data_IF_529116418341
#
_entry.id   IF_529116418341
#
_cell.length_a   1.000
_cell.length_b   1.000
_cell.length_c   1.000
_cell.angle_alpha   90.00
_cell.angle_beta   90.00
_cell.angle_gamma   90.00
#
_symmetry.space_group_name_H-M   'P 1'
#
loop_
_entity.id
_entity.type
_entity.pdbx_description
1 polymer ?
#
# COMPACT_ATOMS: atom_id res chain seq x y z
N UNK A 1 -5.02 -15.10 -2.39
CA UNK A 1 -4.17 -15.17 -1.38
C UNK A 1 -3.83 -14.07 -0.61
N UNK A 2 -3.43 -14.13 0.94
CA UNK A 2 -2.82 -13.05 1.10
C UNK A 2 -1.63 -12.25 1.08
N UNK A 3 -1.99 -11.01 0.65
CA UNK A 3 -0.16 -10.34 0.48
C UNK A 3 0.07 -9.06 0.99
N UNK A 4 0.90 -9.03 1.34
CA UNK A 4 1.40 -7.57 2.22
C UNK A 4 1.99 -7.17 1.36
N UNK A 5 1.89 -5.89 1.24
CA UNK A 5 2.20 -4.70 -0.06
C UNK A 5 3.12 -3.70 0.93
N UNK A 6 4.13 -3.69 0.59
CA UNK A 6 5.59 -2.71 1.35
C UNK A 6 5.53 -1.24 0.49
N UNK A 7 6.02 -0.42 0.92
CA UNK A 7 6.20 0.90 0.25
C UNK A 7 6.78 0.91 -0.61
N UNK A 8 7.80 0.27 -1.38
CA UNK A 8 7.97 0.05 -2.30
C UNK A 8 7.27 -0.24 -3.30
N UNK A 9 6.12 -1.44 -3.02
CA UNK A 9 5.31 -1.60 -4.22
C UNK A 9 4.81 -0.18 -4.90
N UNK A 10 4.35 0.42 -4.13
CA UNK A 10 3.77 2.27 -4.18
C UNK A 10 4.25 2.77 -4.72
N UNK A 11 6.16 3.11 -4.70
CA UNK A 11 6.82 4.13 -4.58
C UNK A 11 7.06 3.12 -6.20
N UNK A 12 7.77 2.19 -6.28
CA UNK A 12 7.65 1.36 -8.00
C UNK A 12 6.61 1.86 -8.94
N UNK A 13 5.23 2.26 -8.74
CA UNK A 13 4.24 2.57 -9.41
C UNK A 13 4.78 4.56 -9.90
N UNK A 14 4.41 5.25 -8.42
CA UNK A 14 4.74 6.34 -8.47
C UNK A 14 5.77 6.88 -9.55
N UNK A 15 6.94 6.71 -9.16
CA UNK A 15 8.43 6.95 -9.32
C UNK A 15 8.63 6.14 -11.19
N UNK A 16 7.45 5.27 -11.42
CA UNK A 16 7.71 4.29 -12.61
C UNK A 16 9.46 3.58 -12.70
N UNK A 17 9.66 3.04 -11.47
CA UNK A 17 10.94 2.46 -11.74
C UNK A 17 10.60 0.96 -12.24
N UNK A 18 12.32 0.65 -12.66
CA UNK A 18 12.04 -0.68 -13.58
C UNK A 18 11.30 -1.75 -13.81
N UNK A 19 10.52 -1.61 -12.26
CA UNK A 19 9.41 -2.77 -12.44
C UNK A 19 7.86 -3.01 -11.88
N UNK A 20 7.74 -1.29 -12.11
CA UNK A 20 6.29 -0.49 -11.83
C UNK A 20 5.21 -1.41 -12.28
N UNK A 21 5.34 -2.05 -13.32
CA UNK A 21 4.37 -2.42 -14.48
C UNK A 21 3.78 -4.05 -13.69
N UNK A 22 4.80 -4.79 -12.55
CA UNK A 22 4.60 -5.47 -11.88
C UNK A 22 3.75 -5.38 -10.62
N UNK A 23 4.27 -4.29 -10.65
CA UNK A 23 3.36 -3.79 -8.91
C UNK A 23 1.98 -3.87 -9.12
N UNK A 24 1.72 -2.57 -10.43
CA UNK A 24 0.46 -2.14 -11.45
C UNK A 24 -0.35 -3.62 -11.33
N UNK A 25 -0.06 -4.93 -11.94
CA UNK A 25 -0.48 -5.61 -12.12
C UNK A 25 -0.86 -6.29 -10.89
N UNK A 26 0.05 -6.17 -9.80
CA UNK A 26 -0.53 -7.02 -8.98
C UNK A 26 -1.77 -6.40 -7.82
N UNK A 27 -1.23 -4.98 -8.17
CA UNK A 27 -2.90 -4.23 -7.97
C UNK A 27 -3.97 -4.30 -8.23
N UNK A 28 -3.95 -4.27 -9.86
CA UNK A 28 -5.07 -4.66 -10.74
C UNK A 28 -5.81 -6.31 -10.56
N UNK A 29 -5.02 -7.21 -10.02
CA UNK A 29 -5.16 -8.24 -9.58
C UNK A 29 -6.18 -8.67 -8.36
N UNK A 30 -5.32 -7.56 -7.18
CA UNK A 30 -6.07 -7.34 -5.76
C UNK A 30 -7.17 -6.68 -6.16
N UNK A 31 -7.96 -5.82 -6.93
CA UNK A 31 -8.63 -4.73 -7.67
C UNK A 31 -10.08 -5.73 -7.91
N UNK A 32 -9.23 -6.87 -8.44
CA UNK A 32 -10.44 -7.85 -9.51
C UNK A 32 -10.89 -8.91 -8.00
N UNK A 33 -10.29 -8.81 -7.06
CA UNK A 33 -10.60 -9.76 -5.98
C UNK A 33 -9.90 -11.44 -6.23
N UNK A 34 -8.84 -11.32 -7.21
CA UNK A 34 -8.09 -12.80 -7.28
C UNK A 34 -6.62 -12.63 -6.20
N UNK A 35 -6.79 -11.85 -5.35
CA UNK A 35 -6.35 -11.71 -3.84
C UNK A 35 -6.71 -10.85 -3.01
N UNK A 36 -6.15 -10.50 -1.90
CA UNK A 36 -6.44 -10.08 -0.86
C UNK A 36 -5.17 -8.75 -0.38
N UNK A 37 -5.04 -7.75 -0.48
CA UNK A 37 -3.99 -7.06 -0.62
C UNK A 37 -3.90 -6.33 1.11
N UNK A 38 -3.13 -6.39 1.79
CA UNK A 38 -2.66 -5.81 3.23
C UNK A 38 -2.15 -4.71 2.88
N UNK A 39 -1.61 -3.72 3.26
CA UNK A 39 -0.72 -2.81 3.96
C UNK A 39 -1.24 -2.13 5.35
N UNK A 40 0.06 -1.44 5.44
CA UNK A 40 0.08 -1.01 7.25
C UNK A 40 0.13 0.50 7.14
N UNK A 41 -0.48 0.94 7.80
CA UNK A 41 -0.77 2.55 8.03
C UNK A 41 0.77 3.05 7.74
N UNK A 42 2.05 2.25 8.62
CA UNK A 42 3.26 2.83 8.62
C UNK A 42 3.98 2.96 7.49
N UNK A 43 3.70 2.17 6.25
CA UNK A 43 3.61 1.65 4.74
C UNK A 43 3.29 2.68 4.16
N UNK A 44 1.61 3.38 4.43
CA UNK A 44 1.02 4.80 3.57
C UNK A 44 1.39 5.70 4.40
N UNK A 45 1.96 6.00 5.76
CA UNK A 45 2.41 7.62 6.42
C UNK A 45 4.17 7.36 5.93
N UNK A 46 4.82 6.17 5.37
CA UNK A 46 6.31 6.70 4.79
C UNK A 46 5.73 7.39 3.38
N UNK A 47 4.91 6.77 2.65
CA UNK A 47 4.76 7.65 1.13
C UNK A 47 4.12 9.14 1.68
N UNK A 48 3.49 8.73 2.26
CA UNK A 48 2.76 10.53 2.52
C UNK A 48 4.05 11.45 3.53
N UNK A 49 4.58 11.00 4.18
CA UNK A 49 5.71 11.68 4.66
C UNK A 49 6.93 12.27 3.20
N UNK A 50 6.69 11.54 2.35
CA UNK A 50 7.59 11.43 1.27
C UNK A 50 6.89 12.87 0.19
N UNK A 51 5.60 13.28 0.27
CA UNK A 51 4.68 14.01 -0.67
C UNK A 51 5.06 15.51 0.29
N UNK A 52 4.73 15.53 1.67
CA UNK A 52 4.45 16.64 2.76
C UNK A 52 6.02 17.02 2.91
N UNK A 53 6.73 16.29 2.70
CA UNK A 53 8.67 16.97 3.05
C UNK A 53 9.13 17.96 1.51
N UNK A 54 8.31 17.40 0.47
CA UNK A 54 8.11 17.77 -0.81
C UNK A 54 7.28 18.71 -0.75
N UNK A 55 6.46 19.54 -0.04
CA UNK A 55 5.64 20.30 -0.29
C UNK A 55 3.94 19.92 -1.76
N UNK A 56 3.99 18.68 -1.88
CA UNK A 56 3.18 18.16 -2.16
C UNK A 56 1.82 17.52 -1.96
N UNK A 57 1.89 17.90 -0.68
CA UNK A 57 0.25 17.43 -0.08
C UNK A 57 -0.65 17.30 -1.14
N UNK A 58 -1.18 17.96 -1.74
CA UNK A 58 -2.49 17.45 -2.93
C UNK A 58 -2.34 15.59 -3.63
N UNK A 59 -0.89 15.77 -3.63
CA UNK A 59 -0.64 14.39 -4.55
C UNK A 59 -0.57 13.45 -2.99
N UNK A 60 -0.64 13.58 -1.81
CA UNK A 60 -0.70 12.52 -1.01
C UNK A 60 -2.13 12.49 -0.60
N UNK A 61 -2.89 13.46 -0.71
CA UNK A 61 -4.51 13.15 -0.55
C UNK A 61 -5.10 12.37 -1.73
N UNK A 62 -4.55 12.64 -3.13
CA UNK A 62 -4.76 11.92 -4.42
C UNK A 62 -3.96 10.34 -4.23
N UNK A 63 -3.27 10.05 -3.02
CA UNK A 63 -2.46 8.71 -3.70
C UNK A 63 -3.80 8.15 -2.30
N UNK A 64 -3.86 8.70 -1.21
CA UNK A 64 -5.05 8.54 -0.24
C UNK A 64 -6.36 7.57 -1.08
N UNK A 65 -6.91 8.82 -1.97
CA UNK A 65 -8.20 8.18 -2.41
C UNK A 65 -7.88 7.44 -3.16
N UNK A 66 -6.74 7.05 -4.32
CA UNK A 66 -6.71 5.94 -5.04
C UNK A 66 -6.25 4.95 -4.42
N UNK A 67 -5.58 4.92 -3.32
CA UNK A 67 -5.93 3.94 -2.37
C UNK A 67 -6.43 3.17 -1.60
N UNK A 68 -7.48 3.87 -1.42
CA UNK A 68 -8.98 3.95 -1.22
C UNK A 68 -9.90 3.21 -2.16
N UNK A 69 -9.50 3.36 -3.20
CA UNK A 69 -10.57 3.02 -4.39
C UNK A 69 -9.83 1.56 -4.46
N UNK A 70 -9.06 1.02 -4.10
CA UNK A 70 -8.95 -0.68 -4.91
C UNK A 70 -9.28 -1.09 -3.90
N UNK A 71 -10.20 -2.07 -4.72
CA UNK A 71 -11.04 -3.45 -4.07
C UNK A 71 -10.34 -4.18 -3.74
N UNK A 72 -10.55 -4.54 -2.16
CA UNK A 72 -10.15 -6.05 -1.56
C UNK A 72 -8.29 -5.42 -1.23
N UNK A 73 -8.42 -4.30 -0.93
CA UNK A 73 -6.94 -4.13 -0.29
C UNK A 73 -7.51 -3.59 1.30
N UNK A 74 -6.97 -3.66 2.32
CA UNK A 74 -6.83 -3.60 3.41
C UNK A 74 -5.54 -2.59 4.22
N UNK A 75 -6.08 -1.48 4.77
CA UNK A 75 -4.77 -0.79 5.01
C UNK A 75 -4.61 -1.32 6.75
N UNK A 76 -3.89 -1.88 7.10
CA UNK A 76 -4.09 -2.14 8.58
C UNK A 76 -3.20 -1.43 9.98
N UNK A 77 -4.18 -1.14 11.20
CA UNK A 77 -2.84 -0.67 12.18
C UNK A 77 -2.36 -1.85 12.63
N UNK A 78 -0.84 -1.20 13.45
CA UNK A 78 0.16 -1.80 13.38
C UNK A 78 0.09 -2.05 15.01
N UNK A 79 -0.18 -3.30 15.77
CA UNK A 79 -0.73 -3.36 16.97
C UNK A 79 1.10 -3.95 17.90
N UNK A 80 1.53 -3.23 18.73
CA UNK A 80 3.18 -3.16 18.98
C UNK A 80 2.59 -4.37 20.25
N UNK A 81 1.73 -4.91 20.90
CA UNK A 81 0.96 -5.76 21.61
C UNK A 81 1.45 -7.20 21.13
N UNK A 82 2.63 -7.69 21.02
CA UNK A 82 2.87 -9.45 20.98
C UNK A 82 2.45 -10.15 21.86
N UNK A 83 0.79 -10.69 21.54
CA UNK A 83 0.58 -11.69 21.99
C UNK A 83 1.16 -13.21 21.17
N UNK A 84 1.39 -14.31 21.57
CA UNK A 84 1.72 -15.13 21.40
C UNK A 84 0.84 -16.35 20.18
N UNK A 85 0.91 -15.42 18.77
CA UNK A 85 0.13 -15.80 18.11
C UNK A 85 0.32 -17.43 17.67
N UNK A 86 -1.00 -18.23 18.16
CA UNK A 86 -1.10 -19.93 17.68
C UNK A 86 -2.06 -19.98 16.42
N UNK A 87 -2.25 -18.46 15.86
CA UNK A 87 -3.22 -18.73 14.49
C UNK A 87 -2.47 -18.20 13.42
N UNK A 88 -1.61 -19.22 12.57
CA UNK A 88 -1.48 -18.47 11.36
C UNK A 88 -1.67 -19.95 10.66
#
# INVERSE_FOLDING_TARGET
MRIFLDTNVFLSILNKEKNWRFAEKLLLDINKGNHTGYTSVISVSEILSGFYAEGEAEKGEMFITDLRAIGNIVITDVNLHWSSVKDF
#
